data_IF_953524721536
#
_entry.id   IF_953524721536
#
_cell.length_a   1.000
_cell.length_b   1.000
_cell.length_c   1.000
_cell.angle_alpha   90.00
_cell.angle_beta   90.00
_cell.angle_gamma   90.00
#
_symmetry.space_group_name_H-M   'P 1'
#
loop_
_entity.id
_entity.type
_entity.pdbx_description
1 polymer ?
#
# COMPACT_ATOMS: atom_id res chain seq x y z
N UNK A 1 -4.01 34.15 -7.91
CA UNK A 1 -5.42 34.20 -7.11
C UNK A 1 -5.17 32.87 -5.64
N UNK A 2 -5.35 33.08 -4.76
CA UNK A 2 -5.17 32.20 -3.41
C UNK A 2 -5.84 31.24 -3.69
N UNK A 3 -5.39 29.71 -3.76
CA UNK A 3 -5.97 28.82 -4.15
C UNK A 3 -6.81 28.20 -2.37
N UNK A 4 -8.05 28.77 -1.80
CA UNK A 4 -8.91 28.54 -1.06
C UNK A 4 -8.25 27.05 -0.72
N UNK A 5 -7.82 26.47 0.02
CA UNK A 5 -7.24 25.02 -0.03
C UNK A 5 -8.90 24.15 0.60
N UNK A 6 -9.15 23.33 -0.59
CA UNK A 6 -10.75 22.52 -0.27
C UNK A 6 -10.05 21.43 0.87
N UNK A 7 -11.09 21.38 1.59
CA UNK A 7 -10.84 19.68 3.02
C UNK A 7 -10.99 18.73 2.07
N UNK A 8 -10.14 17.88 2.30
CA UNK A 8 -9.68 16.76 1.70
C UNK A 8 -9.85 15.83 2.32
N UNK A 9 -10.46 14.35 1.51
CA UNK A 9 -10.71 13.35 2.70
C UNK A 9 -9.97 12.45 2.37
N UNK A 10 -9.27 12.04 3.52
CA UNK A 10 -7.82 10.92 3.49
C UNK A 10 -8.13 9.33 3.63
N UNK A 11 -8.17 8.49 3.11
CA UNK A 11 -8.15 7.28 3.82
C UNK A 11 -6.64 6.54 3.78
N UNK A 12 -6.87 5.97 5.03
CA UNK A 12 -5.57 4.86 5.87
C UNK A 12 -5.42 4.08 6.42
N UNK A 13 -5.12 2.54 5.56
CA UNK A 13 -6.03 1.21 6.09
C UNK A 13 -4.87 0.90 7.04
N UNK A 14 -5.36 -0.10 7.60
CA UNK A 14 -4.74 -0.95 8.50
C UNK A 14 -4.04 0.08 9.57
N UNK A 15 -4.33 1.35 10.20
CA UNK A 15 -3.96 2.61 10.93
C UNK A 15 -4.06 2.19 12.48
N UNK A 16 -4.70 1.51 12.94
CA UNK A 16 -4.65 1.30 14.49
C UNK A 16 -3.24 0.48 15.01
N UNK A 17 -2.67 0.80 14.54
CA UNK A 17 -1.12 0.57 14.83
C UNK A 17 -0.16 0.83 14.20
N UNK A 18 1.38 0.47 14.58
CA UNK A 18 2.85 0.91 13.25
C UNK A 18 2.61 1.92 12.76
N UNK A 19 2.94 1.42 11.42
CA UNK A 19 3.17 2.74 10.43
C UNK A 19 1.72 3.70 9.83
N UNK A 20 0.42 3.09 9.62
CA UNK A 20 -0.25 3.40 9.45
C UNK A 20 -1.21 4.36 10.39
N UNK A 21 -0.54 4.39 12.27
CA UNK A 21 -1.20 5.27 12.98
C UNK A 21 -0.34 6.01 13.07
N UNK A 22 1.29 6.33 12.86
CA UNK A 22 2.19 7.53 12.85
C UNK A 22 1.52 7.92 11.53
N UNK A 23 1.61 7.68 10.62
CA UNK A 23 0.36 8.71 9.50
C UNK A 23 -0.48 9.37 9.52
N UNK A 24 -1.37 8.35 10.06
CA UNK A 24 -2.44 9.32 11.14
C UNK A 24 -2.30 10.44 11.70
N UNK A 25 -1.42 10.38 12.65
CA UNK A 25 -0.76 10.87 14.26
C UNK A 25 -0.57 11.97 13.17
N UNK A 26 0.47 12.35 12.53
CA UNK A 26 0.88 13.17 11.50
C UNK A 26 0.27 13.95 10.99
N UNK A 27 -0.66 13.49 10.07
CA UNK A 27 -1.65 14.00 8.94
C UNK A 27 -2.76 14.88 10.02
N UNK A 28 -3.43 14.32 11.42
CA UNK A 28 -3.94 14.75 12.34
C UNK A 28 -3.72 16.11 12.82
N UNK A 29 -2.15 16.48 13.01
CA UNK A 29 -1.79 17.42 13.25
C UNK A 29 -0.98 18.54 11.92
N UNK A 30 -1.24 18.11 10.91
CA UNK A 30 -0.67 19.28 9.66
C UNK A 30 -1.27 20.25 9.88
N UNK A 31 -1.21 21.41 9.49
CA UNK A 31 -1.71 22.46 9.90
C UNK A 31 -1.59 23.31 8.38
N UNK A 32 -2.62 24.46 7.64
CA UNK A 32 -3.36 25.36 8.65
C UNK A 32 -4.57 24.65 9.10
N UNK A 33 -4.89 23.80 10.26
CA UNK A 33 -5.86 23.50 11.34
C UNK A 33 -6.83 22.66 10.78
N UNK A 34 -6.99 21.42 11.01
CA UNK A 34 -8.05 20.49 11.01
C UNK A 34 -8.90 20.39 9.46
N UNK A 35 -8.80 21.10 8.56
CA UNK A 35 -9.66 20.72 7.79
C UNK A 35 -9.71 19.26 6.74
N UNK A 36 -8.30 18.51 6.76
CA UNK A 36 -8.32 17.50 6.02
C UNK A 36 -9.19 16.59 6.92
N UNK A 37 -10.45 15.54 6.80
CA UNK A 37 -10.99 14.36 7.34
C UNK A 37 -10.05 13.20 7.02
N UNK A 38 -10.22 12.71 7.76
CA UNK A 38 -8.87 11.63 7.86
C UNK A 38 -9.20 9.97 8.49
N UNK A 39 -10.21 9.23 7.87
CA UNK A 39 -10.36 7.97 7.78
C UNK A 39 -9.59 6.94 8.19
N UNK A 40 -9.40 6.70 9.50
CA UNK A 40 -8.51 5.45 10.38
C UNK A 40 -9.25 4.37 9.98
N UNK A 41 -8.63 3.78 9.32
CA UNK A 41 -9.19 2.11 8.74
C UNK A 41 -8.62 1.17 9.50
N UNK A 42 -9.23 0.34 10.11
CA UNK A 42 -9.03 -0.70 10.95
C UNK A 42 -9.99 -1.94 10.87
N UNK A 43 -9.49 -3.24 10.77
CA UNK A 43 -10.24 -4.38 10.60
C UNK A 43 -11.41 -4.60 11.32
N UNK A 44 -10.84 -4.12 12.41
CA UNK A 44 -11.15 -4.08 13.75
C UNK A 44 -11.94 -2.64 14.55
N UNK A 45 -13.17 -2.29 14.40
CA UNK A 45 -13.85 -1.19 15.40
C UNK A 45 -13.68 -0.92 16.45
N UNK A 46 -13.19 -1.89 17.48
CA UNK A 46 -12.73 -1.52 18.66
C UNK A 46 -11.32 -0.85 19.02
N UNK A 47 -10.14 -1.94 18.43
CA UNK A 47 -8.89 -1.15 18.02
C UNK A 47 -8.21 0.27 17.21
N UNK A 48 -9.45 0.39 16.79
CA UNK A 48 -9.29 1.52 15.89
C UNK A 48 -10.09 2.78 16.30
N UNK A 49 -10.92 2.36 17.48
CA UNK A 49 -11.62 3.37 18.89
C UNK A 49 -10.40 3.60 19.78
N UNK A 50 -9.75 2.52 19.52
CA UNK A 50 -8.53 2.52 21.22
C UNK A 50 -7.18 4.01 20.52
N UNK A 51 -7.20 3.44 19.59
CA UNK A 51 -6.09 4.19 18.06
C UNK A 51 -6.57 5.54 18.30
N UNK A 52 -8.30 5.88 18.19
CA UNK A 52 -8.43 7.49 17.86
C UNK A 52 -8.24 7.63 19.08
N UNK A 53 -8.32 7.40 20.48
CA UNK A 53 -7.89 7.71 22.04
C UNK A 53 -6.80 7.85 22.05
N UNK A 54 -6.05 6.92 21.75
CA UNK A 54 -4.52 6.79 21.88
C UNK A 54 -3.68 8.51 21.14
N UNK A 55 -4.50 8.63 19.90
CA UNK A 55 -4.29 9.85 18.66
C UNK A 55 -5.07 11.46 20.00
N UNK A 56 -5.69 11.34 20.77
CA UNK A 56 -5.76 12.39 21.62
C UNK A 56 -7.39 12.50 21.04
N UNK A 57 -7.88 12.15 20.57
CA UNK A 57 -9.28 12.01 19.56
C UNK A 57 -9.14 13.37 18.87
N UNK A 58 -8.83 13.53 18.10
CA UNK A 58 -8.63 14.79 17.33
C UNK A 58 -10.19 14.96 16.42
N UNK A 59 -10.19 15.81 16.59
CA UNK A 59 -11.52 16.39 15.98
C UNK A 59 -11.73 15.96 14.34
N UNK A 60 -11.03 15.46 13.58
CA UNK A 60 -10.93 15.19 12.25
C UNK A 60 -10.15 13.66 11.69
N UNK A 61 -9.83 13.23 12.84
CA UNK A 61 -9.73 11.68 12.88
C UNK A 61 -11.27 11.06 13.00
N UNK A 62 -11.26 10.00 11.84
CA UNK A 62 -12.95 9.09 12.10
C UNK A 62 -12.39 7.58 12.02
N UNK A 63 -12.82 6.74 12.73
CA UNK A 63 -12.52 5.57 12.33
C UNK A 63 -13.79 4.88 11.53
N UNK A 64 -12.77 4.44 10.45
CA UNK A 64 -13.41 3.63 9.31
C UNK A 64 -13.49 1.64 9.20
N UNK A 65 -14.02 0.85 9.94
CA UNK A 65 -14.03 -0.56 9.43
C UNK A 65 -14.11 -0.68 8.01
N UNK A 66 -12.69 -1.43 7.93
CA UNK A 66 -12.32 -1.93 6.67
C UNK A 66 -11.63 -2.72 6.70
N UNK A 67 -11.70 -4.31 6.75
CA UNK A 67 -11.23 -4.99 6.33
C UNK A 67 -10.83 -5.59 4.66
N UNK A 68 -9.48 -5.35 4.21
CA UNK A 68 -9.04 -5.31 3.11
C UNK A 68 -9.29 -6.77 2.38
N UNK A 69 -9.55 -7.65 3.59
CA UNK A 69 -9.47 -9.43 3.11
C UNK A 69 -10.65 -9.69 3.00
N UNK A 70 -11.91 -9.12 3.04
CA UNK A 70 -13.12 -9.00 2.82
C UNK A 70 -13.88 -8.17 1.73
N UNK A 71 -14.89 -8.75 1.10
CA UNK A 71 -14.78 -7.95 0.15
C UNK A 71 -16.42 -7.30 0.36
N UNK A 72 -17.00 -8.05 1.08
CA UNK A 72 -18.51 -7.43 2.09
C UNK A 72 -17.64 -6.43 2.96
N UNK A 73 -17.35 -6.23 3.86
CA UNK A 73 -16.20 -5.32 3.87
C UNK A 73 -15.81 -4.06 3.06
N UNK A 74 -15.46 -4.38 2.38
CA UNK A 74 -15.06 -3.32 1.44
C UNK A 74 -16.08 -2.31 0.89
N UNK A 75 -17.20 -3.09 0.87
CA UNK A 75 -18.57 -2.47 0.23
C UNK A 75 -19.18 -1.75 1.03
N UNK A 76 -19.33 -2.19 2.41
CA UNK A 76 -19.78 -1.44 3.48
C UNK A 76 -18.93 -0.38 3.77
N UNK A 77 -17.40 -0.24 4.10
CA UNK A 77 -16.91 0.98 4.01
C UNK A 77 -16.95 1.78 2.79
N UNK A 78 -16.94 1.55 0.98
CA UNK A 78 -17.36 2.46 0.07
C UNK A 78 -18.73 3.15 0.37
N UNK A 79 -19.33 2.73 0.87
CA UNK A 79 -21.26 2.92 1.32
C UNK A 79 -20.85 3.96 1.66
N UNK A 80 -19.99 3.62 2.90
CA UNK A 80 -20.23 4.28 4.13
C UNK A 80 -19.32 5.93 3.51
N UNK A 81 -18.28 5.60 3.21
CA UNK A 81 -17.62 7.42 2.71
C UNK A 81 -18.24 7.68 1.16
N UNK A 82 -19.89 7.11 0.51
CA UNK A 82 -20.81 7.88 -0.31
C UNK A 82 -21.33 8.59 0.47
N UNK A 83 -21.85 7.72 1.85
CA UNK A 83 -23.16 8.68 2.21
C UNK A 83 -22.80 9.63 3.44
N UNK A 84 -21.36 9.43 4.23
CA UNK A 84 -21.08 10.13 5.65
C UNK A 84 -19.76 11.70 4.64
N UNK A 85 -19.36 11.06 3.46
CA UNK A 85 -18.58 11.73 3.30
C UNK A 85 -18.63 12.42 1.69
N UNK A 86 -19.50 11.99 1.50
CA UNK A 86 -20.00 13.02 -0.36
C UNK A 86 -19.28 11.83 -1.54
N UNK A 87 -18.44 11.12 -1.06
CA UNK A 87 -18.53 10.08 -1.95
C UNK A 87 -17.47 10.77 -2.96
N UNK A 88 -16.31 11.55 -2.12
CA UNK A 88 -15.29 12.12 -2.87
C UNK A 88 -14.03 11.83 -2.32
N UNK A 89 -12.99 11.13 -2.61
CA UNK A 89 -11.66 11.13 -1.94
C UNK A 89 -10.53 12.12 -2.55
N UNK A 90 -9.92 12.70 -1.68
CA UNK A 90 -8.68 13.06 -2.04
C UNK A 90 -7.25 12.25 -2.26
N UNK A 91 -6.99 11.31 -0.83
CA UNK A 91 -5.42 10.61 -0.88
C UNK A 91 -6.18 8.68 0.01
N UNK A 92 -6.08 8.10 -0.86
CA UNK A 92 -5.98 6.50 -0.39
C UNK A 92 -4.76 6.04 -0.14
N UNK A 93 -4.21 5.67 1.20
CA UNK A 93 -2.80 5.11 1.39
C UNK A 93 -3.12 3.99 1.93
N UNK A 94 -2.70 2.67 1.38
CA UNK A 94 -3.31 1.74 1.39
C UNK A 94 -1.68 0.81 1.90
N UNK A 95 -1.87 0.88 3.40
CA UNK A 95 -1.26 0.80 4.21
C UNK A 95 -1.50 -0.84 4.89
N UNK A 96 -2.56 -1.46 4.99
CA UNK A 96 -2.71 -2.65 5.62
C UNK A 96 -2.24 -3.45 4.89
N UNK A 97 -1.07 -4.60 5.65
CA UNK A 97 -0.45 -5.78 5.02
C UNK A 97 -0.33 -6.18 6.10
N UNK A 98 0.18 -7.91 5.91
CA UNK A 98 0.19 -8.77 6.83
C UNK A 98 1.64 -9.31 6.79
N UNK A 99 2.08 -10.13 7.36
CA UNK A 99 3.48 -10.70 6.92
C UNK A 99 3.68 -11.93 7.89
N UNK A 100 4.78 -12.46 7.29
CA UNK A 100 4.89 -14.29 8.07
C UNK A 100 6.08 -14.95 7.61
N UNK A 101 6.93 -15.71 8.07
CA UNK A 101 8.24 -16.49 7.64
C UNK A 101 7.75 -17.92 7.03
N UNK A 102 6.32 -18.50 7.36
CA UNK A 102 6.05 -19.90 7.25
C UNK A 102 5.72 -19.91 5.31
N UNK A 103 6.53 -21.18 4.88
CA UNK A 103 6.46 -21.17 3.16
C UNK A 103 5.43 -22.27 3.34
N UNK A 104 4.35 -22.07 3.61
CA UNK A 104 2.65 -22.78 3.11
C UNK A 104 1.66 -22.12 1.96
N UNK A 105 1.36 -23.07 1.44
CA UNK A 105 0.17 -22.48 0.68
C UNK A 105 -1.16 -21.93 1.10
N UNK A 106 -0.80 -22.08 2.71
CA UNK A 106 -2.19 -21.28 3.69
C UNK A 106 -1.55 -20.14 3.97
N UNK A 107 0.08 -20.05 4.44
CA UNK A 107 0.36 -18.76 4.33
C UNK A 107 0.16 -18.02 2.81
N UNK A 108 0.51 -18.24 1.93
CA UNK A 108 0.83 -17.69 0.72
C UNK A 108 -1.27 -17.22 0.22
N UNK A 109 -1.96 -18.00 0.83
CA UNK A 109 -3.41 -17.67 0.49
C UNK A 109 -4.08 -16.34 1.02
N UNK A 110 -3.34 -16.38 2.31
CA UNK A 110 -3.57 -15.28 3.79
C UNK A 110 -2.94 -14.05 3.13
N UNK A 111 -1.47 -13.84 3.09
CA UNK A 111 -0.51 -12.85 2.64
C UNK A 111 -1.05 -12.72 1.19
N UNK A 112 -1.34 -13.23 0.28
CA UNK A 112 -2.29 -12.64 -1.33
C UNK A 112 -3.63 -12.16 -0.83
N UNK A 113 -4.38 -12.89 0.12
CA UNK A 113 -5.46 -12.64 0.34
C UNK A 113 -5.52 -10.81 0.48
N UNK A 114 -4.75 -10.66 1.58
CA UNK A 114 -4.88 -9.42 2.10
C UNK A 114 -3.74 -8.20 1.78
N UNK A 115 -2.52 -8.45 1.17
CA UNK A 115 -1.45 -7.66 0.56
C UNK A 115 -1.81 -7.30 -0.78
N UNK A 116 -2.34 -8.09 -1.50
CA UNK A 116 -2.64 -8.15 -3.06
C UNK A 116 -4.05 -8.16 -3.92
N UNK A 117 -4.45 -9.19 -3.60
CA UNK A 117 -6.22 -8.83 -3.84
C UNK A 117 -7.10 -8.01 -3.25
N UNK A 118 -6.87 -7.35 -1.93
CA UNK A 118 -7.69 -6.89 -1.16
C UNK A 118 -6.97 -5.07 -1.67
N UNK A 119 -5.96 -4.86 -1.84
CA UNK A 119 -5.42 -3.82 -2.20
C UNK A 119 -5.96 -3.63 -3.64
N UNK A 120 -6.10 -4.30 -4.60
CA UNK A 120 -6.75 -4.48 -5.71
C UNK A 120 -8.11 -4.23 -5.35
N UNK A 121 -8.82 -5.24 -4.98
CA UNK A 121 -10.23 -5.17 -4.85
C UNK A 121 -10.63 -3.80 -3.89
N UNK A 122 -10.10 -3.36 -2.94
CA UNK A 122 -10.07 -1.62 -2.27
C UNK A 122 -10.37 -1.19 -3.58
N UNK A 123 -8.89 -0.56 -4.07
CA UNK A 123 -9.32 0.15 -5.06
C UNK A 123 -9.84 0.26 -6.07
N UNK A 124 -10.52 -1.12 -6.45
CA UNK A 124 -11.62 -0.94 -7.94
C UNK A 124 -12.75 -0.26 -7.24
N UNK A 125 -13.20 -0.15 -6.39
CA UNK A 125 -14.22 0.24 -5.81
C UNK A 125 -13.94 1.82 -5.04
N UNK A 126 -12.77 2.29 -5.07
CA UNK A 126 -12.61 3.34 -4.36
C UNK A 126 -12.21 4.88 -5.34
N UNK A 127 -11.41 4.07 -6.81
CA UNK A 127 -11.58 4.72 -7.80
C UNK A 127 -12.55 5.33 -8.71
N UNK A 128 -13.66 5.09 -8.74
CA UNK A 128 -14.47 6.03 -9.05
C UNK A 128 -14.99 7.20 -8.31
N UNK A 129 -14.51 6.84 -6.63
CA UNK A 129 -14.60 8.41 -5.77
C UNK A 129 -13.60 9.08 -5.21
N UNK A 130 -12.15 8.80 -6.55
CA UNK A 130 -10.96 9.42 -6.41
C UNK A 130 -11.42 10.93 -6.82
N UNK A 131 -11.19 12.24 -6.68
CA UNK A 131 -10.78 13.48 -7.18
C UNK A 131 -10.11 13.28 -8.28
N UNK A 132 -10.19 14.44 -8.99
CA UNK A 132 -9.41 15.32 -9.77
C UNK A 132 -8.37 15.27 -8.65
N UNK A 133 -6.87 15.29 -9.42
CA UNK A 133 -5.78 15.56 -8.84
C UNK A 133 -5.29 14.43 -7.55
N UNK A 134 -6.56 13.68 -7.46
CA UNK A 134 -6.43 12.64 -6.24
C UNK A 134 -4.99 11.97 -6.42
N UNK A 135 -4.68 11.17 -5.24
CA UNK A 135 -3.95 10.14 -5.21
C UNK A 135 -3.43 8.67 -4.58
N UNK A 136 -3.60 7.71 -4.86
CA UNK A 136 -3.25 6.25 -4.76
C UNK A 136 -2.08 6.00 -4.06
N UNK A 137 -1.84 5.32 -2.91
CA UNK A 137 -0.34 5.54 -2.61
C UNK A 137 -0.76 3.57 -1.55
N UNK A 138 -0.08 2.83 -2.76
CA UNK A 138 0.41 1.92 -2.14
C UNK A 138 1.61 1.40 -1.55
N UNK A 139 1.31 1.32 0.01
CA UNK A 139 2.18 0.69 0.38
C UNK A 139 3.25 -0.78 0.69
N UNK A 140 4.16 -0.94 -0.53
CA UNK A 140 4.98 -1.75 -0.71
C UNK A 140 5.91 -1.63 0.08
N UNK A 141 7.17 -2.56 -0.42
CA UNK A 141 8.56 -3.24 0.28
C UNK A 141 9.53 -3.09 -0.97
N UNK A 142 10.90 -2.81 -0.34
CA UNK A 142 11.98 -3.02 -1.25
C UNK A 142 12.31 -4.63 -1.40
N UNK A 143 11.53 -5.28 -0.69
CA UNK A 143 12.07 -6.63 -0.55
C UNK A 143 11.07 -7.42 -2.01
N UNK A 144 10.36 -6.24 -2.75
CA UNK A 144 9.35 -6.95 -4.01
C UNK A 144 10.30 -6.61 -4.92
N UNK A 145 10.87 -5.45 -5.02
CA UNK A 145 12.04 -5.37 -5.62
C UNK A 145 13.47 -6.22 -5.77
N UNK A 146 14.07 -6.63 -4.69
CA UNK A 146 15.06 -7.71 -4.42
C UNK A 146 14.23 -9.02 -5.04
N UNK A 147 13.63 -9.32 -4.40
CA UNK A 147 12.73 -11.02 -5.06
C UNK A 147 12.57 -11.12 -6.47
N UNK A 148 12.12 -10.02 -7.02
CA UNK A 148 12.63 -10.01 -8.41
C UNK A 148 13.48 -10.19 -9.29
N UNK A 149 14.55 -9.17 -8.21
CA UNK A 149 16.55 -8.80 -8.94
C UNK A 149 17.02 -10.57 -9.01
N UNK A 150 16.64 -11.41 -8.05
CA UNK A 150 17.19 -12.54 -7.46
C UNK A 150 16.29 -13.53 -8.57
N UNK A 151 15.41 -13.28 -8.84
CA UNK A 151 14.09 -14.33 -9.98
C UNK A 151 14.78 -14.32 -11.15
N UNK A 152 14.47 -15.39 -11.97
CA UNK A 152 14.75 -16.02 -13.45
C UNK A 152 14.57 -14.48 -14.28
N UNK A 153 15.08 -14.08 -15.69
CA UNK A 153 14.87 -13.80 -16.67
C UNK A 153 13.71 -13.14 -16.99
N UNK A 154 13.27 -14.41 -17.28
CA UNK A 154 11.84 -14.39 -17.82
C UNK A 154 10.76 -13.84 -16.91
N UNK A 155 10.89 -14.01 -15.73
CA UNK A 155 9.90 -13.17 -14.35
C UNK A 155 10.24 -11.78 -14.28
N UNK A 156 11.42 -11.37 -14.59
CA UNK A 156 12.04 -10.38 -14.42
C UNK A 156 11.16 -9.53 -15.71
N UNK A 157 11.42 -10.30 -16.81
CA UNK A 157 10.46 -9.55 -18.16
C UNK A 157 9.47 -9.36 -18.18
N UNK A 158 8.42 -10.87 -17.46
CA UNK A 158 6.79 -10.65 -17.50
C UNK A 158 6.61 -9.25 -16.52
N UNK A 159 7.37 -9.40 -15.14
CA UNK A 159 6.73 -8.18 -14.26
C UNK A 159 7.12 -7.13 -15.42
N UNK A 160 8.54 -6.81 -15.67
CA UNK A 160 8.68 -5.69 -15.48
C UNK A 160 7.98 -5.09 -17.25
N UNK A 161 7.04 -5.66 -18.27
CA UNK A 161 6.34 -5.36 -19.01
C UNK A 161 5.51 -4.41 -18.95
N UNK A 162 5.56 -3.30 -20.34
CA UNK A 162 5.13 -1.96 -20.08
C UNK A 162 3.54 -2.46 -20.41
N UNK A 163 2.80 -3.77 -20.74
CA UNK A 163 1.55 -3.89 -21.44
C UNK A 163 0.93 -5.28 -20.17
N UNK A 164 1.77 -5.49 -19.26
CA UNK A 164 1.29 -6.78 -17.99
C UNK A 164 -0.42 -5.74 -17.94
N UNK A 165 -1.19 -6.90 -17.87
CA UNK A 165 -2.90 -6.89 -17.29
C UNK A 165 -2.97 -6.83 -15.61
N UNK A 166 -3.79 -6.84 -15.03
CA UNK A 166 -4.52 -7.07 -14.10
C UNK A 166 -4.62 -8.69 -13.96
N UNK A 167 -5.20 -9.65 -15.14
CA UNK A 167 -5.15 -10.47 -15.14
C UNK A 167 -3.96 -11.47 -15.64
N UNK A 168 -3.09 -11.18 -16.29
CA UNK A 168 -1.79 -11.96 -16.55
C UNK A 168 -0.92 -10.90 -14.96
N UNK A 169 -1.14 -10.62 -14.08
CA UNK A 169 -0.72 -10.23 -12.75
C UNK A 169 -0.95 -11.47 -11.76
N UNK A 170 -2.65 -11.64 -11.89
CA UNK A 170 -3.21 -12.23 -11.29
C UNK A 170 -2.73 -13.94 -10.99
N UNK A 171 -2.62 -14.28 -12.65
CA UNK A 171 -1.84 -15.71 -13.14
C UNK A 171 -0.12 -15.46 -12.39
N UNK A 172 0.74 -14.86 -12.86
CA UNK A 172 1.96 -15.10 -11.72
C UNK A 172 1.66 -15.57 -10.71
N UNK A 173 0.48 -14.51 -9.47
CA UNK A 173 0.15 -14.98 -8.06
C UNK A 173 0.00 -16.38 -8.02
N UNK A 174 -0.91 -16.43 -8.78
CA UNK A 174 -1.42 -18.46 -8.78
C UNK A 174 -0.60 -19.12 -9.11
N UNK A 175 0.36 -18.86 -10.18
CA UNK A 175 1.53 -20.16 -10.67
C UNK A 175 2.38 -19.45 -9.57
N UNK A 176 2.61 -18.73 -8.66
CA UNK A 176 3.20 -18.72 -7.86
C UNK A 176 2.73 -19.85 -6.30
N UNK A 177 1.82 -19.39 -6.09
CA UNK A 177 1.08 -20.44 -4.98
C UNK A 177 0.74 -21.55 -5.41
N UNK A 178 0.66 -22.01 -6.81
CA UNK A 178 0.49 -23.26 -7.46
C UNK A 178 2.03 -24.24 -6.91
N UNK A 179 3.34 -23.54 -7.12
CA UNK A 179 4.19 -23.67 -7.07
C UNK A 179 5.38 -24.12 -5.88
N UNK A 180 4.65 -23.36 -5.04
CA UNK A 180 4.38 -23.58 -3.27
C UNK A 180 3.64 -25.02 -3.05
N UNK A 181 2.26 -25.07 -3.69
CA UNK A 181 1.96 -26.69 -3.25
C UNK A 181 2.46 -27.79 -3.94
N UNK A 182 3.23 -27.58 -4.82
CA UNK A 182 3.59 -28.53 -5.64
C UNK A 182 5.63 -28.37 -5.44
N UNK A 183 5.90 -27.51 -4.52
CA UNK A 183 7.32 -27.84 -4.47
C UNK A 183 8.15 -27.48 -5.60
N UNK A 184 8.01 -26.49 -6.51
CA UNK A 184 8.54 -26.06 -7.72
C UNK A 184 8.70 -24.51 -7.89
N UNK A 185 8.88 -24.13 -6.92
CA UNK A 185 9.24 -22.32 -6.83
C UNK A 185 10.54 -22.28 -7.52
N UNK A 186 11.39 -22.83 -7.27
CA UNK A 186 13.05 -22.48 -7.97
C UNK A 186 12.49 -22.93 -9.69
N UNK A 187 11.57 -23.70 -10.09
CA UNK A 187 11.41 -24.15 -11.34
C UNK A 187 10.68 -23.27 -11.80
N UNK A 188 9.70 -22.55 -10.96
CA UNK A 188 8.65 -21.29 -11.81
C UNK A 188 10.13 -20.16 -11.56
N UNK A 189 11.08 -20.02 -11.28
CA UNK A 189 12.36 -19.09 -11.60
C UNK A 189 12.58 -18.26 -10.65
N UNK A 190 11.91 -18.15 -9.29
CA UNK A 190 11.83 -17.84 -8.01
C UNK A 190 12.93 -18.77 -7.35
N UNK A 191 13.94 -17.31 -6.11
CA UNK A 191 15.47 -17.91 -5.27
C UNK A 191 14.06 -18.48 -4.27
N UNK A 192 14.46 -19.97 -4.05
CA UNK A 192 13.30 -20.72 -2.52
C UNK A 192 14.50 -20.00 -1.49
N UNK A 193 15.34 -19.38 -1.79
CA UNK A 193 16.21 -19.15 -0.70
C UNK A 193 15.87 -18.06 0.29
N UNK A 194 15.34 -17.33 -0.50
CA UNK A 194 14.55 -15.71 -0.19
C UNK A 194 14.34 -15.51 1.18
N UNK A 195 14.67 -15.16 2.07
CA UNK A 195 13.99 -14.73 3.62
C UNK A 195 12.83 -13.95 3.41
N UNK A 196 11.73 -14.44 4.07
CA UNK A 196 10.50 -13.68 3.51
C UNK A 196 9.87 -13.78 1.90
N UNK A 197 9.74 -15.08 1.58
CA UNK A 197 9.76 -15.22 0.21
C UNK A 197 8.68 -14.90 -0.42
N UNK A 198 7.13 -15.24 0.73
CA UNK A 198 5.85 -15.07 -0.16
C UNK A 198 5.62 -13.92 0.20
N UNK A 199 5.91 -12.94 1.17
CA UNK A 199 5.80 -11.77 1.32
C UNK A 199 6.32 -10.24 0.79
N UNK A 200 7.41 -11.28 0.33
CA UNK A 200 8.53 -10.55 -0.97
C UNK A 200 7.61 -10.47 -1.96
N UNK A 201 7.13 -11.67 -2.62
CA UNK A 201 6.42 -11.65 -3.87
C UNK A 201 5.28 -10.63 -3.69
N UNK A 202 4.33 -10.98 -2.77
CA UNK A 202 2.92 -10.28 -2.48
C UNK A 202 3.87 -9.04 -2.46
N UNK A 203 4.75 -8.03 -2.30
CA UNK A 203 4.85 -6.72 -2.44
C UNK A 203 5.55 -6.50 -4.32
N UNK A 204 6.10 -7.27 -4.67
CA UNK A 204 6.58 -6.95 -6.03
C UNK A 204 5.47 -6.84 -6.95
N UNK A 205 3.95 -7.96 -6.20
CA UNK A 205 3.18 -7.94 -7.26
C UNK A 205 2.54 -6.56 -6.94
N UNK A 206 1.92 -5.87 -5.76
CA UNK A 206 1.81 -4.41 -5.53
C UNK A 206 2.57 -3.88 -6.22
N UNK A 207 3.51 -3.71 -6.26
CA UNK A 207 4.94 -2.44 -7.42
C UNK A 207 4.27 -3.03 -8.84
N UNK A 208 3.91 -3.87 -9.16
CA UNK A 208 3.35 -4.15 -10.48
C UNK A 208 2.07 -3.62 -10.70
N UNK A 209 0.92 -3.63 -9.96
CA UNK A 209 -0.31 -3.71 -9.98
C UNK A 209 -0.34 -2.02 -9.98
N UNK A 210 0.56 -1.31 -8.98
CA UNK A 210 0.94 0.66 -8.87
C UNK A 210 1.09 0.74 -10.65
N UNK A 211 1.75 0.32 -11.24
CA UNK A 211 2.00 0.54 -12.69
C UNK A 211 0.69 0.57 -13.77
N UNK A 212 0.09 -1.11 -13.62
CA UNK A 212 -1.16 -1.40 -14.13
C UNK A 212 -2.40 -0.41 -13.73
N UNK A 213 -2.68 0.21 -12.30
CA UNK A 213 -3.57 0.83 -12.51
C UNK A 213 -3.17 2.36 -12.65
N UNK A 214 -1.65 2.68 -12.51
CA UNK A 214 -1.41 3.83 -12.91
C UNK A 214 -1.97 4.16 -14.81
N UNK A 215 -1.51 3.21 -15.28
CA UNK A 215 -2.05 3.41 -16.78
C UNK A 215 -3.63 3.21 -16.86
N UNK A 216 -4.60 2.35 -15.78
CA UNK A 216 -5.82 2.26 -16.13
C UNK A 216 -6.52 3.93 -15.83
N UNK A 217 -5.65 4.48 -14.88
CA UNK A 217 -6.68 5.47 -13.88
C UNK A 217 -6.27 6.95 -13.44
N UNK A 218 -5.36 6.97 -14.08
CA UNK A 218 -4.87 8.25 -14.22
C UNK A 218 -5.32 9.52 -14.82
N UNK A 219 -5.69 9.08 -16.24
CA UNK A 219 -6.49 9.32 -16.81
C UNK A 219 -7.27 10.74 -16.90
N UNK A 220 -8.22 11.31 -17.21
CA UNK A 220 -9.07 12.58 -17.48
C UNK A 220 -8.88 13.36 -15.69
N UNK A 221 -8.88 12.27 -15.07
CA UNK A 221 -8.59 12.78 -13.34
C UNK A 221 -7.36 13.30 -12.73
N UNK A 222 -6.52 13.02 -13.99
CA UNK A 222 -5.00 13.27 -13.23
C UNK A 222 -4.68 12.84 -12.01
N UNK A 223 -5.13 11.70 -11.73
CA UNK A 223 -5.11 10.61 -10.38
C UNK A 223 -3.30 10.19 -10.64
N UNK A 224 -2.71 10.41 -9.06
CA UNK A 224 -1.16 10.19 -9.36
C UNK A 224 -1.57 8.79 -8.11
N UNK A 225 -1.11 7.35 -9.11
CA UNK A 225 -0.75 6.01 -8.32
C UNK A 225 0.59 5.80 -8.00
N UNK A 226 0.81 5.52 -7.02
CA UNK A 226 2.20 5.35 -6.51
C UNK A 226 2.43 4.07 -5.75
N UNK A 227 3.78 4.10 -5.36
CA UNK A 227 4.19 3.01 -4.51
C UNK A 227 5.19 3.52 -3.64
N UNK A 228 5.02 2.89 -2.58
CA UNK A 228 6.19 3.44 -1.56
C UNK A 228 6.59 2.19 -0.65
N UNK A 229 8.08 1.96 0.00
CA UNK A 229 8.79 1.48 0.79
C UNK A 229 8.77 2.16 2.15
N UNK A 230 8.10 2.08 3.00
CA UNK A 230 8.75 2.63 4.15
C UNK A 230 9.78 1.84 5.02
N UNK A 231 10.51 1.51 3.99
CA UNK A 231 11.85 1.27 5.10
C UNK A 231 11.82 0.22 6.04
N UNK A 232 12.67 -0.51 6.57
CA UNK A 232 12.23 -1.43 7.44
C UNK A 232 12.31 -0.61 9.01
N UNK A 233 10.96 -0.99 9.24
CA UNK A 233 10.52 -0.20 10.74
C UNK A 233 10.06 -1.30 11.67
N UNK A 234 10.32 -0.58 13.26
CA UNK A 234 10.08 -1.52 14.07
C UNK A 234 8.51 -1.40 14.19
N UNK A 235 7.89 -2.44 14.02
CA UNK A 235 6.76 -3.15 13.97
C UNK A 235 6.41 -4.51 14.38
N UNK A 236 5.06 -4.68 14.97
CA UNK A 236 5.26 -6.02 14.70
C UNK A 236 4.94 -7.28 13.99
N UNK A 237 5.29 -6.24 12.63
CA UNK A 237 5.32 -7.44 11.53
C UNK A 237 6.46 -8.06 11.27
N UNK A 238 7.69 -6.67 11.77
CA UNK A 238 8.83 -6.93 12.16
C UNK A 238 9.28 -7.38 13.22
N UNK A 239 8.33 -7.92 14.42
CA UNK A 239 8.38 -8.15 15.51
C UNK A 239 9.58 -7.12 16.59
N UNK A 240 9.46 -5.82 16.43
CA UNK A 240 10.53 -4.93 16.43
C UNK A 240 11.37 -5.52 16.45
N UNK A 241 12.62 -5.67 15.36
CA UNK A 241 13.49 -6.03 15.44
C UNK A 241 14.70 -5.47 15.43
N UNK A 242 16.01 -5.69 16.06
CA UNK A 242 17.16 -4.83 16.25
C UNK A 242 17.06 -4.46 15.11
N UNK A 243 17.77 -3.06 14.65
CA UNK A 243 18.22 -2.13 13.63
C UNK A 243 17.23 -1.59 12.63
N UNK A 244 16.14 -1.92 13.08
CA UNK A 244 14.80 -1.25 12.36
C UNK A 244 14.72 -0.16 13.12
N UNK A 245 13.74 0.70 11.86
CA UNK A 245 14.22 1.96 12.36
C UNK A 245 12.65 2.66 12.90
N UNK A 246 11.98 3.74 13.73
CA UNK A 246 10.88 3.73 14.27
C UNK A 246 9.74 3.68 13.43
N UNK A 247 8.80 3.37 13.66
CA UNK A 247 7.58 3.83 12.60
C UNK A 247 7.15 4.88 12.10
N UNK A 248 7.49 5.73 13.19
CA UNK A 248 7.33 7.12 12.97
C UNK A 248 8.29 7.59 11.08
N UNK A 249 9.55 7.31 10.63
CA UNK A 249 10.13 7.57 9.68
C UNK A 249 9.58 6.46 8.49
N UNK A 250 9.01 5.48 9.11
CA UNK A 250 8.11 4.77 7.93
C UNK A 250 6.86 5.73 7.52
N UNK A 251 6.30 6.55 8.26
CA UNK A 251 5.45 7.46 7.78
C UNK A 251 5.47 8.40 7.09
N UNK A 252 6.82 9.10 7.47
CA UNK A 252 7.72 10.25 6.53
C UNK A 252 7.76 9.63 5.32
N UNK A 253 8.55 8.89 4.97
CA UNK A 253 8.92 8.04 3.60
C UNK A 253 7.11 8.28 2.92
N UNK A 254 5.83 7.67 3.41
CA UNK A 254 4.67 7.68 2.92
C UNK A 254 4.27 9.04 2.93
N UNK A 255 4.12 10.06 3.71
CA UNK A 255 4.08 11.44 3.52
C UNK A 255 4.92 12.34 2.48
N UNK A 256 5.84 11.72 2.60
CA UNK A 256 6.66 12.54 1.74
C UNK A 256 6.09 12.57 0.32
N UNK A 257 5.61 11.28 -0.56
CA UNK A 257 4.83 11.35 -1.75
C UNK A 257 3.43 11.67 -1.70
N UNK A 258 2.59 11.81 -0.60
CA UNK A 258 1.29 12.42 -0.27
C UNK A 258 1.66 13.93 -0.62
N UNK A 259 2.80 14.55 -0.16
CA UNK A 259 2.78 16.30 0.06
C UNK A 259 3.59 16.48 -1.01
N UNK A 260 4.31 15.76 -1.75
CA UNK A 260 5.33 16.53 -2.83
C UNK A 260 3.96 16.60 -4.13
N UNK A 261 4.87 18.23 -4.92
CA UNK A 261 3.90 18.71 -6.01
C UNK A 261 3.81 17.15 -6.80
N UNK A 262 2.91 17.00 -7.41
CA UNK A 262 2.39 16.16 -8.64
C UNK A 262 3.55 15.82 -9.98
N UNK A 263 4.08 17.49 -10.33
CA UNK A 263 4.95 17.09 -11.36
C UNK A 263 6.14 17.28 -10.42
N UNK A 264 6.60 16.55 -9.07
CA UNK A 264 8.20 15.84 -8.55
C UNK A 264 7.95 14.26 -8.98
N UNK A 265 6.77 13.82 -8.82
CA UNK A 265 6.41 12.37 -8.78
C UNK A 265 6.01 11.90 -10.01
N UNK A 266 6.64 10.66 -10.31
CA UNK A 266 6.69 10.03 -11.96
C UNK A 266 5.23 8.86 -11.42
N UNK A 267 4.54 9.28 -12.50
CA UNK A 267 3.25 7.91 -12.26
C UNK A 267 3.75 6.49 -12.08
N UNK A 268 2.59 5.42 -11.25
CA UNK A 268 3.36 4.23 -11.56
C UNK A 268 4.72 4.11 -11.06
N UNK A 269 5.52 4.57 -10.13
CA UNK A 269 6.94 4.75 -9.65
C UNK A 269 6.54 4.10 -8.38
N UNK A 270 7.92 3.82 -7.88
CA UNK A 270 8.33 3.17 -6.62
C UNK A 270 9.22 4.17 -5.94
N UNK A 271 8.79 4.52 -4.84
CA UNK A 271 9.23 5.56 -4.15
C UNK A 271 9.85 4.84 -2.47
N UNK A 272 11.11 5.52 -2.03
CA UNK A 272 11.18 5.54 -0.83
C UNK A 272 12.32 7.04 -0.21
N UNK A 273 11.57 7.14 1.02
CA UNK A 273 12.44 8.33 1.50
C UNK A 273 12.87 9.58 0.43
N UNK A 274 11.66 9.76 -0.30
CA UNK A 274 11.71 10.96 -1.48
C UNK A 274 12.68 10.24 -2.91
N UNK A 275 13.34 9.46 -2.76
CA UNK A 275 14.09 8.68 -3.70
C UNK A 275 13.02 7.74 -4.73
N UNK A 276 13.47 7.78 -5.97
CA UNK A 276 13.04 6.74 -6.57
C UNK A 276 13.92 5.70 -6.82
N UNK A 277 12.62 4.15 -6.29
CA UNK A 277 13.70 2.73 -6.62
C UNK A 277 13.50 2.53 -7.54
N UNK A 278 14.22 1.53 -7.62
CA UNK A 278 14.20 0.70 -9.43
C UNK A 278 13.07 -0.32 -8.93
N UNK A 279 12.02 -0.71 -9.92
CA UNK A 279 11.04 -1.65 -9.52
C UNK A 279 11.36 -3.00 -9.63
N UNK A 280 13.03 -3.76 -10.05
CA UNK A 280 13.88 -4.60 -10.40
C UNK A 280 14.97 -4.10 -9.74
N UNK A 281 15.81 -4.50 -8.90
CA UNK A 281 16.77 -4.04 -8.08
C UNK A 281 17.34 -4.22 -6.74
N UNK A 282 18.50 -3.71 -6.67
CA UNK A 282 18.98 -3.33 -5.08
C UNK A 282 18.74 -1.79 -5.02
N UNK A 283 18.53 -1.47 -4.30
CA UNK A 283 18.98 -0.01 -3.26
C UNK A 283 19.94 0.01 -2.63
N UNK A 284 21.52 -0.18 -2.98
CA UNK A 284 22.44 0.56 -2.39
C UNK A 284 21.79 2.13 -1.15
N UNK A 285 21.85 1.95 0.32
CA UNK A 285 21.90 2.93 0.75
C UNK A 285 22.93 4.16 0.59
N UNK A 286 23.44 4.51 0.11
CA UNK A 286 24.60 5.59 -0.26
C UNK A 286 24.71 6.45 1.17
N UNK A 287 25.05 5.82 1.75
CA UNK A 287 25.38 6.65 3.26
C UNK A 287 24.38 7.39 3.85
#
# INVERSE_FOLDING_TARGET
MSSTSQQRVILVTGANKGIGFEVVKKLAKESPINKNIILLGSRDLERGQDALVRLGSPSNVYVLQVDISSRDSIARATDEIKCKYGGQLDIVINNAAIGGLELTVESAREMFSTNYYGIKTLNEHLFPLIRENGRVVNVASACGSIVLFEASKDLQEKYSSSTLTTVQLDCLVEGFISAIATNTIEELGYNPKSSYLIYSVTKAAVIALTRIEARQWSGAKNVLIISVCPGFCATDINKNASGARPAQFGADSILYVVNAPQSELENGCFYRDGQQLPQIGFFNRKN
#
